data_IF_115153703500
#
_entry.id   IF_115153703500
#
_cell.length_a   1.000
_cell.length_b   1.000
_cell.length_c   1.000
_cell.angle_alpha   90.00
_cell.angle_beta   90.00
_cell.angle_gamma   90.00
#
_symmetry.space_group_name_H-M   'P 1'
#
loop_
_entity.id
_entity.type
_entity.pdbx_description
1 polymer ?
#
# COMPACT_ATOMS: atom_id res chain seq x y z
N UNK A 1 12.57 -40.62 -22.58
CA UNK A 1 12.83 -39.86 -23.37
C UNK A 1 12.51 -38.82 -22.39
N UNK A 2 13.40 -38.24 -21.69
CA UNK A 2 13.89 -37.37 -20.18
C UNK A 2 13.60 -36.14 -21.18
N UNK A 3 12.71 -35.15 -20.35
CA UNK A 3 12.70 -33.58 -20.90
C UNK A 3 13.73 -32.98 -19.56
N UNK A 4 14.82 -32.55 -20.28
CA UNK A 4 15.39 -31.33 -19.99
C UNK A 4 14.90 -30.23 -19.22
N UNK A 5 14.97 -30.39 -17.87
CA UNK A 5 14.26 -29.36 -16.58
C UNK A 5 15.39 -28.23 -17.16
N UNK A 6 15.11 -27.00 -17.78
CA UNK A 6 15.84 -25.83 -17.66
C UNK A 6 15.79 -25.55 -16.58
N UNK A 7 17.58 -25.58 -15.67
CA UNK A 7 17.57 -24.26 -14.55
C UNK A 7 18.36 -23.16 -15.20
N UNK A 8 17.04 -22.28 -14.95
CA UNK A 8 17.86 -20.47 -15.46
C UNK A 8 18.79 -20.32 -14.16
N UNK A 9 19.67 -20.39 -14.80
CA UNK A 9 21.35 -19.97 -13.86
C UNK A 9 20.97 -18.41 -14.15
N UNK A 10 20.24 -17.85 -12.85
CA UNK A 10 20.41 -17.20 -12.95
C UNK A 10 21.64 -15.82 -13.20
N UNK A 11 21.53 -14.77 -14.23
CA UNK A 11 23.09 -13.97 -14.41
C UNK A 11 23.44 -12.67 -13.28
N UNK A 12 24.48 -12.66 -13.40
CA UNK A 12 25.06 -11.94 -12.22
C UNK A 12 24.21 -10.46 -11.94
N UNK A 13 23.26 -9.73 -13.18
CA UNK A 13 22.78 -8.59 -13.30
C UNK A 13 21.06 -9.27 -12.70
N UNK A 14 20.53 -10.31 -12.39
CA UNK A 14 19.65 -10.47 -12.17
C UNK A 14 19.25 -10.73 -10.51
N UNK A 15 20.74 -11.52 -9.76
CA UNK A 15 20.59 -11.07 -8.37
C UNK A 15 20.75 -9.82 -7.65
N UNK A 16 22.08 -9.21 -8.67
CA UNK A 16 21.58 -7.56 -8.26
C UNK A 16 20.21 -6.63 -8.39
N UNK A 17 19.37 -7.49 -9.44
CA UNK A 17 17.90 -6.44 -9.03
C UNK A 17 17.04 -7.13 -8.41
N UNK A 18 17.65 -8.61 -8.26
CA UNK A 18 16.69 -9.05 -6.89
C UNK A 18 16.78 -9.06 -5.59
N UNK A 19 18.20 -8.71 -5.57
CA UNK A 19 18.82 -7.86 -4.25
C UNK A 19 18.22 -6.66 -3.59
N UNK A 20 18.48 -5.68 -5.31
CA UNK A 20 18.35 -4.79 -4.91
C UNK A 20 16.58 -3.86 -4.61
N UNK A 21 15.84 -4.76 -5.00
CA UNK A 21 14.56 -4.58 -5.43
C UNK A 21 13.96 -5.37 -4.09
N UNK A 22 14.46 -6.51 -3.51
CA UNK A 22 14.09 -6.85 -2.17
C UNK A 22 14.27 -5.92 -0.84
N UNK A 23 15.74 -5.55 -0.78
CA UNK A 23 15.73 -4.39 -0.13
C UNK A 23 14.67 -3.25 0.25
N UNK A 24 14.67 -2.68 -0.96
CA UNK A 24 14.15 -1.60 -0.82
C UNK A 24 12.31 -1.77 -0.23
N UNK A 25 12.17 -3.06 -0.60
CA UNK A 25 10.40 -3.50 -0.78
C UNK A 25 10.54 -3.76 0.63
N UNK A 26 11.74 -4.23 1.60
CA UNK A 26 11.99 -4.76 2.88
C UNK A 26 11.67 -3.50 3.57
N UNK A 27 12.38 -2.43 3.43
CA UNK A 27 12.72 -1.25 3.88
C UNK A 27 11.52 -0.46 4.13
N UNK A 28 10.70 -0.43 3.04
CA UNK A 28 9.42 0.37 3.24
C UNK A 28 8.28 -0.46 3.58
N UNK A 29 8.02 -1.81 3.60
CA UNK A 29 7.36 -2.17 4.28
C UNK A 29 7.66 -2.04 5.98
N UNK A 30 8.43 -2.14 6.46
CA UNK A 30 9.04 -1.46 8.16
C UNK A 30 8.42 -0.25 8.61
N UNK A 31 8.78 0.60 7.19
CA UNK A 31 8.34 2.25 7.72
C UNK A 31 7.25 2.06 7.47
N UNK A 32 5.86 1.34 6.66
CA UNK A 32 4.43 1.56 6.83
C UNK A 32 4.61 1.37 7.67
N UNK A 33 4.87 -0.17 8.44
CA UNK A 33 4.13 -0.96 9.71
C UNK A 33 4.69 -0.28 11.20
N UNK A 34 5.46 0.98 10.97
CA UNK A 34 6.29 1.26 11.80
C UNK A 34 6.89 0.15 13.20
N UNK A 35 7.41 -0.77 12.65
CA UNK A 35 7.96 -1.78 13.37
C UNK A 35 8.73 -2.93 12.52
N UNK A 36 10.45 -3.26 13.51
CA UNK A 36 11.02 -3.69 12.53
C UNK A 36 10.73 -5.18 12.37
N UNK A 37 10.29 -5.31 13.34
CA UNK A 37 9.75 -7.07 13.42
C UNK A 37 8.70 -7.38 12.23
N UNK A 38 9.29 -7.68 11.13
CA UNK A 38 8.46 -8.01 10.10
C UNK A 38 9.14 -8.71 9.36
N UNK A 39 8.24 -10.22 8.99
CA UNK A 39 8.83 -11.16 7.99
C UNK A 39 8.65 -11.12 6.88
N UNK A 40 9.42 -11.03 5.60
CA UNK A 40 8.33 -10.86 4.16
C UNK A 40 9.23 -11.99 3.28
N UNK A 41 8.24 -12.31 2.35
CA UNK A 41 8.49 -13.35 1.30
C UNK A 41 7.90 -13.04 0.19
N UNK A 42 8.58 -12.54 -0.63
CA UNK A 42 8.43 -12.09 -1.95
C UNK A 42 8.67 -13.20 -3.07
N UNK A 43 7.00 -13.43 -3.62
CA UNK A 43 6.84 -14.86 -4.57
C UNK A 43 7.24 -14.68 -5.43
N UNK A 44 7.35 -13.57 -6.49
CA UNK A 44 7.44 -13.30 -7.66
C UNK A 44 7.47 -12.26 -8.02
N UNK A 45 8.16 -11.58 -9.12
CA UNK A 45 8.17 -10.37 -9.65
C UNK A 45 8.33 -10.46 -11.25
N UNK A 46 7.91 -9.23 -12.20
CA UNK A 46 7.78 -8.95 -13.51
C UNK A 46 9.02 -7.98 -13.86
N UNK A 47 9.37 -8.03 -14.51
CA UNK A 47 10.69 -7.09 -14.82
C UNK A 47 10.22 -6.57 -16.66
N UNK A 48 10.03 -5.15 -16.54
CA UNK A 48 9.43 -4.41 -17.85
C UNK A 48 10.59 -3.08 -18.24
N UNK A 49 10.93 -3.58 -19.89
CA UNK A 49 11.77 -2.49 -20.04
C UNK A 49 11.62 -1.28 -20.02
N UNK A 50 11.53 -0.18 -19.59
CA UNK A 50 10.75 0.98 -19.36
C UNK A 50 11.94 2.26 -20.29
N UNK A 51 12.92 1.75 -20.71
CA UNK A 51 13.97 2.49 -20.87
C UNK A 51 14.66 2.22 -21.41
N UNK A 52 16.67 2.41 -21.92
CA UNK A 52 17.93 2.15 -21.94
C UNK A 52 18.59 1.65 -20.49
N UNK A 53 18.26 2.42 -19.71
CA UNK A 53 18.78 2.43 -18.17
C UNK A 53 17.50 1.53 -16.91
N UNK A 54 16.08 1.96 -17.54
CA UNK A 54 15.20 1.72 -16.16
C UNK A 54 14.50 0.16 -16.58
N UNK A 55 13.96 -0.45 -15.19
CA UNK A 55 13.72 -1.64 -15.25
C UNK A 55 11.92 -1.14 -14.76
N UNK A 56 10.86 -1.27 -15.26
CA UNK A 56 9.94 -1.23 -14.33
C UNK A 56 9.74 -2.61 -14.08
N UNK A 57 9.81 -2.86 -12.32
CA UNK A 57 9.70 -3.97 -11.58
C UNK A 57 8.12 -3.87 -10.95
N UNK A 58 7.45 -5.05 -11.02
CA UNK A 58 6.20 -5.10 -10.13
C UNK A 58 6.29 -6.76 -9.51
N UNK A 59 6.02 -6.89 -8.45
CA UNK A 59 5.67 -7.87 -8.44
C UNK A 59 4.58 -8.13 -6.56
N UNK A 60 4.78 -9.37 -6.08
CA UNK A 60 3.55 -9.37 -5.16
C UNK A 60 4.47 -9.93 -4.09
N UNK A 61 4.09 -10.37 -2.95
CA UNK A 61 4.52 -10.77 -1.62
C UNK A 61 3.70 -11.15 -0.68
N UNK A 62 4.31 -11.83 0.69
CA UNK A 62 3.56 -12.10 1.74
C UNK A 62 4.42 -11.39 2.74
N UNK A 63 3.31 -10.93 3.66
CA UNK A 63 4.51 -9.88 5.24
C UNK A 63 3.50 -10.85 6.14
N UNK A 64 4.47 -11.34 7.28
CA UNK A 64 3.79 -11.30 8.38
C UNK A 64 4.82 -10.45 9.57
N UNK A 65 3.70 -9.73 10.49
CA UNK A 65 4.14 -8.61 11.58
C UNK A 65 4.29 -9.46 13.08
N UNK A 66 5.46 -9.50 13.53
CA UNK A 66 5.84 -9.85 15.08
C UNK A 66 5.81 -11.51 14.89
N UNK A 67 5.15 -12.32 15.80
CA UNK A 67 4.56 -13.42 16.06
C UNK A 67 3.11 -13.44 15.84
N UNK A 68 2.48 -12.82 14.74
CA UNK A 68 1.46 -13.15 14.06
C UNK A 68 1.53 -14.08 13.31
N UNK A 69 0.32 -15.25 13.57
CA UNK A 69 0.16 -16.23 12.53
C UNK A 69 -0.28 -16.25 10.90
N UNK A 70 -0.68 -15.16 10.76
CA UNK A 70 -1.57 -14.77 9.65
C UNK A 70 -0.39 -13.77 8.67
N UNK A 71 -0.47 -14.67 7.24
CA UNK A 71 0.24 -13.62 6.27
C UNK A 71 -0.59 -13.20 5.26
N UNK A 72 0.00 -11.61 5.49
CA UNK A 72 -0.19 -10.49 4.69
C UNK A 72 -0.10 -10.61 3.10
N UNK A 73 -0.77 -10.20 2.25
CA UNK A 73 -0.50 -10.52 0.95
C UNK A 73 -0.23 -8.62 0.77
N UNK A 74 0.65 -8.44 0.06
CA UNK A 74 1.32 -7.01 -0.29
C UNK A 74 1.30 -7.19 -2.26
N UNK A 75 1.19 -5.85 -2.42
CA UNK A 75 1.97 -5.81 -4.57
C UNK A 75 2.89 -5.11 -3.88
N UNK A 76 3.81 -4.69 -4.89
CA UNK A 76 4.87 -4.11 -4.96
C UNK A 76 5.11 -3.25 -6.78
N UNK A 77 5.16 -2.15 -6.56
CA UNK A 77 6.36 -1.20 -7.84
C UNK A 77 7.08 -0.34 -7.70
N UNK A 78 8.01 -0.70 -8.06
CA UNK A 78 9.40 0.12 -8.51
C UNK A 78 10.21 0.37 -9.76
N UNK A 79 11.16 1.39 -10.10
CA UNK A 79 11.56 1.46 -10.89
C UNK A 79 13.52 1.13 -10.72
N UNK A 80 13.83 0.17 -11.74
CA UNK A 80 15.29 -0.26 -11.48
C UNK A 80 16.10 0.46 -12.31
N UNK A 81 17.28 1.22 -11.79
CA UNK A 81 18.32 1.37 -12.40
C UNK A 81 19.65 0.82 -13.17
N UNK A 82 19.72 0.02 -14.23
CA UNK A 82 20.33 -0.77 -14.32
C UNK A 82 22.03 -0.11 -14.14
N UNK A 83 21.98 1.17 -14.34
CA UNK A 83 23.83 1.98 -14.45
C UNK A 83 24.10 2.35 -13.09
N UNK A 84 23.16 2.23 -12.19
CA UNK A 84 23.70 2.44 -10.79
C UNK A 84 23.27 1.28 -9.98
N UNK A 85 22.37 0.13 -10.25
CA UNK A 85 22.22 -1.45 -10.13
C UNK A 85 21.20 -0.93 -8.61
N UNK A 86 20.23 -0.01 -9.11
CA UNK A 86 20.05 0.53 -7.36
C UNK A 86 18.17 0.95 -7.79
N UNK A 87 17.37 0.04 -6.99
CA UNK A 87 16.10 0.04 -7.15
C UNK A 87 15.44 1.88 -6.38
N UNK A 88 14.49 2.33 -6.78
CA UNK A 88 13.93 3.16 -6.51
C UNK A 88 12.65 2.69 -5.14
N UNK A 89 12.28 4.01 -4.46
CA UNK A 89 11.79 3.83 -3.55
C UNK A 89 9.98 3.28 -3.94
N UNK A 90 9.65 2.26 -3.38
CA UNK A 90 8.63 1.03 -3.74
C UNK A 90 7.14 1.50 -3.55
N UNK A 91 6.11 1.94 -4.79
CA UNK A 91 5.28 1.98 -4.19
C UNK A 91 4.63 0.23 -3.29
N UNK A 92 4.22 0.67 -2.35
CA UNK A 92 3.28 -0.92 -1.85
C UNK A 92 1.81 -0.39 -1.29
N UNK A 93 1.03 -1.72 -1.99
CA UNK A 93 -0.35 -1.57 -1.46
C UNK A 93 -0.41 -2.81 -0.54
N UNK A 94 -0.66 -2.86 0.58
CA UNK A 94 -0.69 -3.99 1.52
C UNK A 94 -2.13 -4.71 1.40
N UNK A 95 -2.57 -5.58 1.21
CA UNK A 95 -3.77 -6.63 0.95
C UNK A 95 -4.11 -6.04 -0.38
N UNK A 96 -5.73 -6.52 -0.81
CA UNK A 96 -6.24 -6.56 -2.27
C UNK A 96 -6.03 -7.85 -3.35
N UNK A 97 -5.20 -8.63 -2.66
CA UNK A 97 -5.06 -9.92 -4.13
C UNK A 97 -4.72 -11.11 -3.68
N UNK A 98 -4.54 -11.49 -2.61
CA UNK A 98 -4.58 -12.74 -1.72
C UNK A 98 -5.70 -13.52 -1.78
N UNK A 99 -5.57 -14.89 -1.58
CA UNK A 99 -6.72 -15.70 -1.79
C UNK A 99 -6.61 -15.26 -0.10
N UNK A 100 -7.26 -15.25 0.70
CA UNK A 100 -7.97 -14.99 2.47
C UNK A 100 -7.94 -13.22 2.60
N UNK A 101 -8.47 -12.70 1.56
CA UNK A 101 -8.96 -11.12 1.75
C UNK A 101 -10.09 -11.11 1.45
N UNK A 102 -11.18 -10.90 2.58
CA UNK A 102 -12.65 -10.73 2.55
C UNK A 102 -12.67 -9.13 2.49
N UNK A 103 -13.92 -9.05 1.86
CA UNK A 103 -14.78 -7.76 1.93
C UNK A 103 -15.56 -7.77 3.62
N UNK A 104 -15.59 -6.90 4.13
CA UNK A 104 -16.43 -7.10 5.45
C UNK A 104 -17.36 -5.66 5.77
N UNK A 105 -18.43 -6.32 6.54
CA UNK A 105 -18.99 -4.75 6.50
C UNK A 105 -18.42 -3.40 7.15
N UNK A 106 -18.99 -2.70 7.14
CA UNK A 106 -18.06 -1.01 7.29
C UNK A 106 -17.99 -0.50 8.71
N UNK A 107 -17.33 -0.86 10.03
CA UNK A 107 -17.57 -0.53 11.15
C UNK A 107 -17.85 1.02 11.45
N UNK A 108 -19.43 0.89 11.55
CA UNK A 108 -19.40 2.63 11.82
C UNK A 108 -19.03 3.64 12.54
N UNK A 109 -18.46 3.68 13.79
CA UNK A 109 -16.89 3.88 14.77
C UNK A 109 -15.46 3.76 13.75
N UNK A 110 -15.10 3.39 13.21
CA UNK A 110 -13.96 3.59 12.63
C UNK A 110 -14.04 4.30 11.52
N UNK A 111 -15.37 3.98 10.54
CA UNK A 111 -15.92 5.46 9.52
C UNK A 111 -15.44 6.55 10.02
N UNK A 112 -16.29 7.03 11.58
CA UNK A 112 -16.01 8.42 12.17
C UNK A 112 -14.93 8.78 12.39
N UNK A 113 -13.93 7.90 12.50
CA UNK A 113 -12.75 8.07 13.21
C UNK A 113 -12.07 8.30 11.92
N UNK A 114 -12.32 7.89 11.00
CA UNK A 114 -11.49 8.08 9.89
C UNK A 114 -11.85 9.38 8.89
N UNK A 115 -12.75 9.95 9.31
CA UNK A 115 -13.36 10.99 8.85
C UNK A 115 -12.86 12.02 9.77
N UNK A 116 -12.83 12.37 11.36
CA UNK A 116 -12.33 12.83 12.37
C UNK A 116 -10.98 13.37 11.92
N UNK A 117 -10.54 12.24 11.90
CA UNK A 117 -8.83 12.24 11.23
C UNK A 117 -8.72 13.07 10.31
N UNK A 118 -9.22 12.59 8.84
CA UNK A 118 -9.01 13.50 7.32
C UNK A 118 -9.39 14.75 7.73
N UNK A 119 -10.87 14.87 8.21
CA UNK A 119 -11.08 16.25 8.30
C UNK A 119 -10.00 17.29 9.17
N UNK A 120 -9.64 16.44 10.67
CA UNK A 120 -8.34 17.33 10.99
C UNK A 120 -7.22 17.39 10.46
N UNK A 121 -6.99 17.04 9.96
CA UNK A 121 -5.57 16.63 8.33
C UNK A 121 -6.00 18.32 7.70
N UNK A 122 -7.05 17.58 7.10
CA UNK A 122 -7.44 19.64 6.25
C UNK A 122 -7.82 20.43 6.72
N UNK A 123 -8.04 20.74 8.14
CA UNK A 123 -8.48 21.84 8.82
C UNK A 123 -6.87 22.83 9.15
N UNK A 124 -6.05 21.53 9.42
CA UNK A 124 -4.27 22.01 9.49
C UNK A 124 -3.71 22.49 8.17
N UNK A 125 -3.96 21.56 7.51
CA UNK A 125 -3.44 21.92 5.51
C UNK A 125 -3.52 23.82 5.14
N UNK A 126 -5.40 23.62 4.95
CA UNK A 126 -5.91 24.59 4.86
C UNK A 126 -6.59 25.84 5.75
N UNK A 127 -5.60 25.79 6.99
CA UNK A 127 -5.88 26.51 7.99
C UNK A 127 -7.54 27.24 8.09
N UNK A 128 -8.20 26.50 7.99
CA UNK A 128 -10.00 26.20 7.77
C UNK A 128 -10.71 25.53 8.90
N UNK A 129 -11.02 26.05 10.23
CA UNK A 129 -11.34 25.08 11.48
C UNK A 129 -12.84 24.64 11.06
N UNK A 130 -13.57 24.46 9.74
CA UNK A 130 -14.50 23.60 9.17
C UNK A 130 -14.63 22.51 8.23
N UNK A 131 -13.09 22.15 8.31
CA UNK A 131 -13.64 20.90 7.19
C UNK A 131 -14.92 20.12 7.46
N UNK A 132 -15.53 19.58 6.27
CA UNK A 132 -16.11 18.17 6.65
C UNK A 132 -15.95 17.32 5.65
N UNK A 133 -15.92 16.54 5.93
CA UNK A 133 -16.00 15.19 4.97
C UNK A 133 -17.34 14.85 4.99
N UNK A 134 -18.00 14.13 3.93
CA UNK A 134 -18.95 13.49 3.46
C UNK A 134 -18.59 12.12 2.60
N UNK A 135 -18.33 11.07 3.40
CA UNK A 135 -17.95 9.85 2.47
C UNK A 135 -19.20 9.16 1.61
N UNK A 136 -19.45 8.86 0.49
CA UNK A 136 -20.49 7.95 -0.12
C UNK A 136 -20.55 6.81 -0.32
N UNK A 137 -19.02 6.54 -0.27
CA UNK A 137 -18.48 5.21 -1.04
C UNK A 137 -17.44 4.47 -0.33
N UNK A 138 -17.42 3.84 0.66
CA UNK A 138 -16.98 3.19 1.64
C UNK A 138 -16.48 1.43 1.12
N UNK A 139 -14.85 1.13 1.11
CA UNK A 139 -15.48 -0.32 1.27
C UNK A 139 -14.13 -1.29 1.88
N UNK A 140 -14.43 -1.61 3.38
CA UNK A 140 -13.71 -2.46 3.80
C UNK A 140 -13.20 -3.69 3.94
N UNK A 141 -12.25 -4.23 3.67
CA UNK A 141 -11.14 -5.22 2.94
C UNK A 141 -10.57 -5.83 4.37
N UNK A 142 -10.76 -6.75 4.96
CA UNK A 142 -9.95 -7.76 5.80
C UNK A 142 -9.06 -8.24 5.20
N UNK A 143 -7.69 -7.93 5.67
CA UNK A 143 -6.07 -8.79 5.53
C UNK A 143 -5.87 -9.62 6.72
N UNK A 144 -5.81 -10.86 6.40
CA UNK A 144 -6.04 -11.60 7.71
C UNK A 144 -6.63 -11.04 9.03
N UNK A 145 -6.23 -11.64 9.74
CA UNK A 145 -7.31 -11.36 11.36
C UNK A 145 -6.65 -9.97 11.70
N UNK A 146 -5.48 -9.35 11.20
CA UNK A 146 -5.27 -8.44 11.91
C UNK A 146 -5.33 -6.80 11.33
N UNK A 147 -5.48 -6.72 9.95
CA UNK A 147 -5.27 -5.56 9.00
C UNK A 147 -7.09 -5.05 8.44
N UNK A 148 -7.26 -4.29 8.71
CA UNK A 148 -8.10 -3.57 7.52
C UNK A 148 -7.94 -2.54 6.47
N UNK A 149 -7.83 -2.70 5.51
CA UNK A 149 -8.18 -1.77 4.71
C UNK A 149 -9.03 -1.29 4.32
N UNK A 150 -9.25 0.33 3.94
CA UNK A 150 -10.78 0.63 4.14
C UNK A 150 -9.99 1.73 2.87
N UNK A 151 -10.70 1.36 1.70
CA UNK A 151 -11.19 2.75 0.56
C UNK A 151 -12.10 3.56 0.78
N UNK A 152 -12.28 4.94 0.69
CA UNK A 152 -13.17 5.76 0.82
C UNK A 152 -13.61 6.66 -0.39
N UNK A 153 -14.21 6.99 -1.22
CA UNK A 153 -14.38 8.25 -1.99
C UNK A 153 -15.77 9.24 -1.12
N UNK A 154 -15.71 10.51 -1.45
CA UNK A 154 -16.64 11.23 -1.40
C UNK A 154 -16.05 13.14 -1.23
N UNK A 155 -17.06 13.83 -0.46
CA UNK A 155 -16.35 14.88 -0.54
C UNK A 155 -15.84 16.03 0.80
N UNK A 156 -15.12 16.24 0.14
CA UNK A 156 -14.34 17.59 1.24
C UNK A 156 -14.87 19.20 1.22
N UNK A 157 -15.43 19.21 1.92
CA UNK A 157 -16.04 20.75 2.28
C UNK A 157 -14.82 21.46 2.66
N UNK A 158 -14.06 22.57 2.40
CA UNK A 158 -13.15 23.42 2.77
C UNK A 158 -14.06 25.04 3.29
N UNK A 159 -14.90 24.60 3.39
CA UNK A 159 -15.47 26.21 3.47
C UNK A 159 -15.65 27.07 2.68
N UNK A 160 -14.67 28.44 2.66
CA UNK A 160 -14.85 29.56 1.91
C UNK A 160 -13.84 29.03 0.39
N UNK A 161 -12.95 27.93 0.90
CA UNK A 161 -12.30 27.31 -0.67
C UNK A 161 -13.12 26.15 -1.56
N UNK A 162 -14.37 26.48 -1.17
CA UNK A 162 -15.21 25.30 -1.81
C UNK A 162 -15.40 23.94 -1.58
N UNK A 163 -16.51 22.92 -1.94
CA UNK A 163 -16.17 21.12 -2.06
C UNK A 163 -14.90 20.92 -3.33
N UNK A 164 -14.57 20.01 -2.67
CA UNK A 164 -13.82 19.03 -3.79
C UNK A 164 -14.01 17.80 -3.61
N UNK A 165 -13.96 16.58 -4.43
CA UNK A 165 -14.12 15.31 -4.03
C UNK A 165 -12.57 15.04 -3.84
N UNK A 166 -12.80 13.81 -3.33
CA UNK A 166 -11.98 13.10 -2.10
C UNK A 166 -11.91 11.76 -2.09
N UNK A 167 -10.57 11.18 -2.50
CA UNK A 167 -10.62 10.05 -2.04
C UNK A 167 -9.36 9.51 -0.66
N UNK A 168 -9.80 8.62 0.04
CA UNK A 168 -8.91 8.26 0.89
C UNK A 168 -8.52 6.70 1.00
N UNK A 169 -7.50 6.16 1.42
CA UNK A 169 -6.70 5.06 1.54
C UNK A 169 -6.34 5.01 2.92
N UNK A 170 -6.90 4.11 3.56
CA UNK A 170 -6.55 3.86 4.94
C UNK A 170 -6.31 2.41 5.42
N UNK A 171 -5.20 2.08 6.71
CA UNK A 171 -4.52 0.76 7.12
C UNK A 171 -5.12 1.07 8.87
N UNK A 172 -5.69 0.06 9.41
CA UNK A 172 -6.37 0.18 10.27
C UNK A 172 -5.85 -1.58 10.83
N UNK A 173 -4.92 -1.39 11.92
CA UNK A 173 -4.31 -2.64 12.54
C UNK A 173 -5.07 -2.55 14.11
N UNK A 174 -6.22 -3.75 13.96
CA UNK A 174 -7.30 -4.74 15.29
C UNK A 174 -6.41 -4.81 16.35
N UNK A 175 -5.02 -5.78 16.28
CA UNK A 175 -4.56 -5.86 17.27
C UNK A 175 -4.31 -4.32 18.10
N UNK A 176 -3.49 -3.69 17.65
CA UNK A 176 -2.90 -2.54 17.69
C UNK A 176 -3.87 -1.32 18.66
N UNK A 177 -4.98 -1.38 17.70
CA UNK A 177 -6.34 -0.98 18.04
C UNK A 177 -5.85 0.37 17.51
N UNK A 178 -5.46 0.90 16.08
CA UNK A 178 -4.78 2.17 15.83
C UNK A 178 -4.26 2.19 14.18
N UNK A 179 -4.88 3.25 13.62
CA UNK A 179 -4.70 3.90 12.16
C UNK A 179 -3.00 3.56 11.75
N UNK A 180 -2.48 2.68 11.03
CA UNK A 180 -1.09 2.31 10.49
C UNK A 180 -0.86 3.82 9.84
N UNK A 181 -1.80 3.99 8.59
CA UNK A 181 -1.30 5.04 7.86
C UNK A 181 -3.26 5.59 7.21
N UNK A 182 -3.31 6.82 7.03
CA UNK A 182 -4.24 7.46 6.44
C UNK A 182 -3.38 8.45 5.57
N UNK A 183 -3.90 8.10 4.27
CA UNK A 183 -3.82 8.98 2.87
C UNK A 183 -4.95 9.44 2.24
N UNK A 184 -4.96 10.78 1.67
CA UNK A 184 -6.23 11.55 1.14
C UNK A 184 -5.37 11.84 0.00
N UNK A 185 -6.45 12.54 -1.04
CA UNK A 185 -6.02 13.35 -2.10
C UNK A 185 -7.33 13.70 -2.69
N UNK A 186 -7.11 14.97 -2.56
CA UNK A 186 -8.00 15.83 -3.20
C UNK A 186 -8.23 16.29 -4.88
N UNK A 187 -9.34 16.11 -5.36
CA UNK A 187 -9.60 17.33 -6.31
C UNK A 187 -9.93 16.11 -7.62
N UNK A 188 -9.33 16.22 -9.01
CA UNK A 188 -9.69 15.45 -10.73
C UNK A 188 -8.99 14.29 -10.42
N UNK A 189 -7.87 14.05 -9.51
CA UNK A 189 -7.67 12.91 -9.88
C UNK A 189 -8.38 11.41 -8.76
N UNK A 190 -9.21 11.83 -8.11
CA UNK A 190 -10.05 11.54 -7.63
C UNK A 190 -11.33 10.92 -7.95
N UNK A 191 -11.46 11.09 -8.86
CA UNK A 191 -11.88 10.05 -10.37
C UNK A 191 -11.85 9.44 -11.45
N UNK A 192 -11.25 8.13 -10.26
CA UNK A 192 -11.32 6.87 -11.29
C UNK A 192 -11.97 5.14 -10.35
#
# INVERSE_FOLDING_TARGET
MDSPTAHRQASSGDEALDNAVAAVVVAALVEQMNTPSIEVNIDAFDVAISSVRDRNVSGQGRMRVGDDADWIGFRYSTVYDTTFSSAGYPRITIGGVSAGEREVPNDATLVRQLEDRVATELDRQFGNRAARLQLDEITTVEGGKRLLRITARGIADLGLQGSTPVRIEALYDQVAGGWQRVNYELGAGARD
#
